data_IF_475123189050
#
_entry.id   IF_475123189050
#
_cell.length_a   1.000
_cell.length_b   1.000
_cell.length_c   1.000
_cell.angle_alpha   90.00
_cell.angle_beta   90.00
_cell.angle_gamma   90.00
#
_symmetry.space_group_name_H-M   'P 1'
#
loop_
_entity.id
_entity.type
_entity.pdbx_description
1 polymer ?
#
# COMPACT_ATOMS: atom_id res chain seq x y z
N UNK A 1 -14.76 8.51 -27.53
CA UNK A 1 -15.06 9.41 -26.36
C UNK A 1 -14.35 9.84 -25.13
N UNK A 2 -14.23 8.96 -24.24
CA UNK A 2 -13.04 9.71 -23.18
C UNK A 2 -11.28 9.98 -23.11
N UNK A 3 -11.55 8.61 -24.14
CA UNK A 3 -10.37 7.98 -24.50
C UNK A 3 -9.34 9.59 -25.68
N UNK A 4 -10.19 9.34 -26.87
CA UNK A 4 -10.09 11.16 -27.39
C UNK A 4 -9.82 12.22 -27.14
N UNK A 5 -11.17 12.42 -26.27
CA UNK A 5 -10.84 13.74 -25.35
C UNK A 5 -9.95 14.01 -24.56
N UNK A 6 -9.35 13.08 -24.15
CA UNK A 6 -7.70 12.61 -22.90
C UNK A 6 -6.70 13.35 -24.00
N UNK A 7 -6.69 12.66 -25.37
CA UNK A 7 -5.58 12.97 -26.41
C UNK A 7 -5.85 14.65 -27.19
N UNK A 8 -6.89 15.15 -26.68
CA UNK A 8 -7.27 16.55 -27.44
C UNK A 8 -7.21 17.86 -26.58
N UNK A 9 -6.90 17.54 -25.27
CA UNK A 9 -6.67 18.35 -23.70
C UNK A 9 -5.28 18.40 -23.60
N UNK A 10 -5.23 19.76 -23.05
CA UNK A 10 -3.50 20.53 -23.43
C UNK A 10 -3.57 20.30 -21.74
N UNK A 11 -4.84 20.76 -20.94
CA UNK A 11 -4.80 21.62 -19.36
C UNK A 11 -4.84 20.30 -18.56
N UNK A 12 -3.57 20.36 -18.06
CA UNK A 12 -3.39 19.14 -16.81
C UNK A 12 -5.03 18.52 -16.24
N UNK A 13 -5.69 20.01 -15.84
CA UNK A 13 -6.84 19.96 -14.21
C UNK A 13 -8.03 19.60 -15.80
N UNK A 14 -8.07 19.68 -16.57
CA UNK A 14 -9.10 18.57 -17.18
C UNK A 14 -8.63 17.78 -17.68
N UNK A 15 -7.34 16.95 -18.50
CA UNK A 15 -6.91 15.44 -18.29
C UNK A 15 -6.99 14.66 -16.88
N UNK A 16 -6.79 15.22 -15.56
CA UNK A 16 -7.18 14.82 -14.48
C UNK A 16 -8.29 14.49 -14.72
N UNK A 17 -9.48 15.45 -14.70
CA UNK A 17 -10.76 14.65 -14.21
C UNK A 17 -11.38 13.68 -15.65
N UNK A 18 -10.65 13.83 -16.27
CA UNK A 18 -10.52 12.54 -17.48
C UNK A 18 -10.19 11.24 -17.17
N UNK A 19 -8.77 11.58 -16.37
CA UNK A 19 -8.45 10.38 -15.72
C UNK A 19 -9.08 9.51 -14.95
N UNK A 20 -9.61 10.52 -13.34
CA UNK A 20 -10.56 10.16 -12.80
C UNK A 20 -11.84 9.46 -13.11
N UNK A 21 -12.51 10.09 -14.30
CA UNK A 21 -13.29 9.62 -15.00
C UNK A 21 -13.10 7.86 -15.42
N UNK A 22 -12.21 7.70 -16.21
CA UNK A 22 -11.57 6.10 -16.61
C UNK A 22 -11.00 5.60 -15.28
N UNK A 23 -10.39 5.97 -13.97
CA UNK A 23 -9.96 5.08 -12.90
C UNK A 23 -11.54 4.67 -12.47
N UNK A 24 -12.32 5.65 -12.51
CA UNK A 24 -14.05 5.15 -11.89
C UNK A 24 -14.97 4.02 -12.44
N UNK A 25 -14.73 4.32 -13.96
CA UNK A 25 -15.44 3.42 -14.93
C UNK A 25 -14.80 1.66 -14.76
N UNK A 26 -13.59 2.00 -14.95
CA UNK A 26 -12.87 0.67 -14.23
C UNK A 26 -12.89 -0.49 -12.85
N UNK A 27 -12.79 1.11 -12.20
CA UNK A 27 -13.11 0.12 -10.62
C UNK A 27 -14.45 -0.37 -10.43
N UNK A 28 -15.55 0.38 -11.16
CA UNK A 28 -17.23 -0.14 -11.12
C UNK A 28 -17.13 -1.45 -11.86
N UNK A 29 -16.10 -1.16 -13.26
CA UNK A 29 -16.12 -2.86 -13.59
C UNK A 29 -15.71 -3.81 -12.82
N UNK A 30 -14.36 -3.91 -12.10
CA UNK A 30 -13.79 -4.43 -11.34
C UNK A 30 -15.18 -5.55 -9.57
N UNK A 31 -15.59 -3.95 -9.07
CA UNK A 31 -16.04 -3.93 -8.15
C UNK A 31 -17.77 -4.74 -8.85
N UNK A 32 -17.93 -4.69 -10.03
CA UNK A 32 -19.30 -5.42 -10.35
C UNK A 32 -19.34 -6.86 -10.16
N UNK A 33 -18.58 -7.09 -9.71
CA UNK A 33 -18.34 -8.49 -9.32
C UNK A 33 -19.17 -9.17 -7.98
N UNK A 34 -18.82 -10.34 -7.47
CA UNK A 34 -19.36 -10.90 -6.37
C UNK A 34 -18.33 -10.59 -5.60
N UNK A 35 -18.22 -10.05 -3.97
CA UNK A 35 -17.12 -9.56 -3.04
C UNK A 35 -16.62 -10.93 -2.38
N UNK A 36 -15.59 -11.37 -2.17
CA UNK A 36 -15.33 -12.30 -0.92
C UNK A 36 -13.46 -11.72 -0.40
N UNK A 37 -13.36 -11.95 0.58
CA UNK A 37 -12.47 -11.24 1.37
C UNK A 37 -11.61 -10.03 0.56
N UNK A 38 -12.89 -8.94 0.48
CA UNK A 38 -12.15 -7.56 -0.03
C UNK A 38 -11.46 -7.78 -1.23
N UNK A 39 -11.87 -8.97 -2.16
CA UNK A 39 -11.87 -9.28 -3.64
C UNK A 39 -13.41 -9.68 -4.60
N UNK A 40 -13.15 -8.72 -5.75
CA UNK A 40 -13.88 -8.98 -6.72
C UNK A 40 -13.82 -9.98 -7.62
N UNK A 41 -14.72 -10.93 -7.79
CA UNK A 41 -14.71 -12.14 -8.91
C UNK A 41 -15.95 -11.86 -9.45
N UNK A 42 -16.38 -12.79 -10.68
CA UNK A 42 -17.31 -12.78 -11.40
C UNK A 42 -18.06 -11.90 -12.22
N UNK A 43 -16.92 -10.75 -12.08
CA UNK A 43 -17.63 -9.46 -13.17
C UNK A 43 -19.16 -9.26 -13.35
N UNK A 44 -20.11 -8.46 -13.37
CA UNK A 44 -20.84 -8.59 -13.67
C UNK A 44 -21.30 -7.80 -14.84
N UNK A 45 -20.20 -6.40 -15.47
CA UNK A 45 -19.86 -5.95 -16.19
C UNK A 45 -18.61 -5.96 -16.47
N UNK A 46 -18.17 -6.84 -17.21
CA UNK A 46 -16.76 -7.60 -17.34
C UNK A 46 -15.90 -6.72 -18.79
N UNK A 47 -14.96 -6.13 -18.46
CA UNK A 47 -13.85 -5.32 -19.62
C UNK A 47 -14.13 -6.52 -21.05
N UNK A 48 -14.53 -6.04 -21.70
CA UNK A 48 -14.84 -7.46 -23.16
C UNK A 48 -13.08 -7.28 -23.84
N UNK A 49 -12.86 -8.86 -23.54
CA UNK A 49 -11.37 -9.34 -23.57
C UNK A 49 -11.02 -8.72 -24.97
N UNK A 50 -11.84 -8.36 -26.00
CA UNK A 50 -11.36 -8.38 -27.70
C UNK A 50 -11.04 -6.35 -27.52
N UNK A 51 -11.69 -6.10 -26.40
CA UNK A 51 -11.28 -4.55 -26.19
C UNK A 51 -9.70 -4.32 -25.36
N UNK A 52 -9.44 -5.40 -24.73
CA UNK A 52 -8.56 -5.01 -23.21
C UNK A 52 -7.43 -4.81 -24.00
N UNK A 53 -6.57 -5.27 -25.10
CA UNK A 53 -5.48 -4.91 -25.60
C UNK A 53 -5.12 -3.49 -26.00
N UNK A 54 -6.49 -2.82 -26.95
CA UNK A 54 -6.61 -1.37 -27.22
C UNK A 54 -6.70 -0.62 -25.48
N UNK A 55 -7.60 -1.18 -25.10
CA UNK A 55 -7.75 -0.24 -23.36
C UNK A 55 -6.44 -0.41 -22.89
N UNK A 56 -5.90 -1.28 -22.66
CA UNK A 56 -3.88 -1.26 -21.92
C UNK A 56 -3.08 -0.59 -22.87
N UNK A 57 -2.99 -0.36 -24.42
CA UNK A 57 -1.95 0.30 -25.01
C UNK A 57 -2.57 1.61 -25.14
N UNK A 58 -4.14 2.29 -24.98
CA UNK A 58 -4.06 4.07 -25.06
C UNK A 58 -4.05 3.71 -22.93
N UNK A 59 -4.28 3.56 -22.56
CA UNK A 59 -4.17 4.08 -20.73
C UNK A 59 -2.56 3.93 -20.64
N UNK A 60 -1.54 3.23 -21.05
CA UNK A 60 0.03 3.54 -21.47
C UNK A 60 0.85 4.19 -22.23
N UNK A 61 -0.51 5.20 -23.19
CA UNK A 61 0.06 6.03 -24.26
C UNK A 61 -0.32 7.57 -23.60
N UNK A 62 -1.37 7.08 -22.75
CA UNK A 62 -2.12 8.58 -21.64
C UNK A 62 -0.69 8.86 -20.59
N UNK A 63 -0.43 7.39 -19.78
CA UNK A 63 0.23 7.64 -18.73
C UNK A 63 2.08 8.22 -19.20
N UNK A 64 2.60 8.03 -20.82
CA UNK A 64 3.54 8.36 -21.04
C UNK A 64 3.80 9.36 -21.43
N UNK A 65 2.58 9.84 -22.12
CA UNK A 65 2.40 11.60 -22.70
C UNK A 65 2.73 12.45 -21.01
N UNK A 66 1.81 11.86 -19.95
CA UNK A 66 1.99 12.44 -18.83
C UNK A 66 3.36 12.64 -17.99
N UNK A 67 3.98 11.39 -17.74
CA UNK A 67 5.30 11.14 -17.40
C UNK A 67 6.41 12.06 -18.49
N UNK A 68 6.16 12.17 -19.66
CA UNK A 68 7.21 13.17 -20.04
C UNK A 68 6.76 14.47 -20.26
N UNK A 69 6.00 14.88 -19.53
CA UNK A 69 5.49 16.12 -19.73
C UNK A 69 6.43 16.65 -17.96
N UNK A 70 5.77 15.38 -17.04
CA UNK A 70 6.49 15.77 -15.46
C UNK A 70 8.18 16.01 -15.28
N UNK A 71 8.64 14.94 -16.97
CA UNK A 71 9.95 14.84 -16.86
C UNK A 71 10.93 15.35 -17.54
N UNK A 72 9.87 16.65 -18.30
CA UNK A 72 10.32 17.51 -18.90
C UNK A 72 10.50 18.80 -17.68
N UNK A 73 9.39 18.81 -17.03
CA UNK A 73 9.20 19.88 -15.59
C UNK A 73 10.64 19.77 -14.86
N UNK A 74 10.64 18.64 -14.28
CA UNK A 74 12.17 17.93 -13.98
C UNK A 74 13.01 18.03 -13.84
N UNK A 75 13.54 18.58 -15.16
CA UNK A 75 14.82 18.89 -15.98
C UNK A 75 14.76 20.79 -16.14
N UNK A 76 14.00 21.20 -15.86
CA UNK A 76 13.85 22.33 -15.53
C UNK A 76 13.92 22.96 -14.27
N UNK A 77 13.76 22.48 -13.05
CA UNK A 77 14.46 22.99 -11.98
C UNK A 77 15.38 22.07 -11.36
N UNK A 78 16.54 22.88 -10.83
CA UNK A 78 17.45 22.59 -9.91
C UNK A 78 17.28 22.42 -8.75
N UNK A 79 16.71 20.75 -8.16
CA UNK A 79 16.25 20.76 -6.41
C UNK A 79 17.08 21.13 -6.01
N UNK A 80 18.74 20.97 -6.32
CA UNK A 80 20.21 21.42 -5.09
C UNK A 80 20.31 22.71 -5.09
N UNK A 81 19.68 23.63 -5.69
CA UNK A 81 19.90 25.30 -5.68
C UNK A 81 18.88 25.91 -4.76
N UNK A 82 19.56 26.42 -3.73
CA UNK A 82 19.23 27.07 -2.23
C UNK A 82 18.26 28.54 -3.13
N UNK A 83 18.70 28.79 -3.99
CA UNK A 83 18.58 30.30 -4.35
C UNK A 83 16.83 30.19 -5.01
N UNK A 84 16.82 28.53 -5.34
CA UNK A 84 15.02 28.32 -6.58
C UNK A 84 13.84 28.02 -5.47
N UNK A 85 14.03 28.45 -4.30
CA UNK A 85 12.59 28.22 -3.79
C UNK A 85 11.60 28.75 -4.46
N UNK A 86 11.67 29.69 -4.88
CA UNK A 86 9.88 30.21 -5.48
C UNK A 86 9.75 29.21 -6.72
N UNK A 87 10.54 28.84 -7.40
CA UNK A 87 10.64 27.97 -8.20
C UNK A 87 10.56 26.17 -8.43
N UNK A 88 10.72 25.79 -6.94
CA UNK A 88 10.25 24.62 -6.76
C UNK A 88 9.01 24.90 -6.03
N UNK A 89 8.37 25.80 -5.54
CA UNK A 89 7.22 25.96 -4.96
C UNK A 89 5.97 26.27 -6.08
N UNK A 90 6.87 26.76 -7.19
CA UNK A 90 5.64 27.31 -8.76
C UNK A 90 5.85 25.62 -9.12
N UNK A 91 6.60 24.84 -9.28
CA UNK A 91 7.05 23.37 -9.81
C UNK A 91 5.84 21.98 -8.96
N UNK A 92 6.02 22.40 -7.63
CA UNK A 92 5.20 21.28 -6.87
C UNK A 92 3.86 22.00 -7.11
N UNK A 93 3.29 23.13 -7.32
CA UNK A 93 1.76 23.23 -7.70
C UNK A 93 1.75 23.04 -8.88
N UNK A 94 2.47 23.15 -10.05
CA UNK A 94 1.99 22.78 -11.63
C UNK A 94 2.37 21.05 -11.41
N UNK A 95 3.15 20.41 -10.99
CA UNK A 95 3.70 19.11 -11.15
C UNK A 95 2.61 18.58 -10.57
N UNK A 96 2.03 18.82 -9.53
CA UNK A 96 0.82 18.53 -8.66
C UNK A 96 -0.57 18.20 -9.39
N UNK A 97 -1.07 18.87 -10.13
CA UNK A 97 -2.19 18.66 -11.26
C UNK A 97 -1.73 17.47 -12.21
N UNK A 98 -0.42 17.51 -12.67
CA UNK A 98 -0.32 16.30 -13.13
C UNK A 98 0.26 14.82 -12.98
N UNK A 99 0.76 14.85 -11.40
CA UNK A 99 0.88 13.99 -10.82
C UNK A 99 -0.57 13.47 -10.86
N UNK A 100 -1.52 14.29 -10.00
CA UNK A 100 -2.78 13.62 -9.97
C UNK A 100 -3.39 13.01 -11.33
N UNK A 101 -3.29 13.22 -12.49
CA UNK A 101 -3.26 12.29 -13.84
C UNK A 101 -2.76 11.05 -13.76
N UNK A 102 -1.57 11.34 -13.22
CA UNK A 102 -0.50 10.16 -13.22
C UNK A 102 -1.10 8.64 -12.07
N UNK A 103 -1.86 9.33 -11.11
CA UNK A 103 -2.17 8.23 -10.35
C UNK A 103 -3.07 8.04 -10.67
N UNK A 104 -4.15 9.11 -11.41
CA UNK A 104 -5.68 8.30 -11.98
C UNK A 104 -5.41 7.19 -12.90
N UNK A 105 -4.64 7.23 -13.49
CA UNK A 105 -4.20 6.27 -15.32
C UNK A 105 -3.93 5.38 -14.55
N UNK A 106 -2.95 5.27 -13.39
CA UNK A 106 -2.18 4.36 -12.62
C UNK A 106 -3.53 3.35 -11.93
N UNK A 107 -4.59 3.96 -11.04
CA UNK A 107 -5.39 3.04 -10.70
C UNK A 107 -6.14 2.48 -11.99
N UNK A 108 -6.59 3.03 -12.80
CA UNK A 108 -7.17 2.64 -13.76
C UNK A 108 -6.12 1.25 -14.73
N UNK A 109 -4.83 1.60 -14.56
CA UNK A 109 -4.21 0.47 -14.99
C UNK A 109 -4.27 -0.84 -13.79
N UNK A 110 -4.59 -0.46 -12.90
CA UNK A 110 -4.29 -1.62 -11.52
C UNK A 110 -5.49 -2.27 -11.58
N UNK A 111 -6.78 -1.51 -11.25
CA UNK A 111 -8.13 -2.28 -11.73
C UNK A 111 -8.00 -3.00 -12.61
N UNK A 112 -7.52 -3.03 -14.04
CA UNK A 112 -7.43 -3.39 -15.26
C UNK A 112 -6.42 -5.03 -14.59
N UNK A 113 -5.50 -4.83 -13.97
CA UNK A 113 -4.76 -6.05 -13.52
C UNK A 113 -4.91 -6.75 -13.09
N UNK A 114 -5.99 -6.07 -11.86
CA UNK A 114 -6.71 -6.69 -10.91
C UNK A 114 -8.17 -7.63 -11.58
N UNK A 115 -8.42 -6.89 -12.41
CA UNK A 115 -9.51 -7.96 -13.49
C UNK A 115 -8.95 -8.94 -14.27
N UNK A 116 -8.02 -8.95 -14.80
CA UNK A 116 -7.35 -9.69 -15.51
C UNK A 116 -6.39 -10.75 -14.78
N UNK A 117 -6.11 -10.56 -13.82
CA UNK A 117 -4.93 -11.35 -13.08
C UNK A 117 -4.13 -11.87 -13.90
N UNK A 118 -3.33 -13.16 -13.93
CA UNK A 118 -1.95 -13.70 -15.27
C UNK A 118 -2.93 -13.97 -16.08
N UNK A 119 -3.96 -13.86 -16.69
CA UNK A 119 -4.33 -13.42 -17.96
C UNK A 119 -4.02 -12.51 -18.59
N UNK A 120 -3.73 -11.17 -18.25
CA UNK A 120 -2.54 -10.25 -18.23
C UNK A 120 -1.37 -10.72 -19.23
N UNK A 121 -0.95 -12.12 -19.04
CA UNK A 121 0.78 -12.22 -19.66
C UNK A 121 0.58 -11.21 -20.97
N UNK A 122 -0.12 -12.14 -22.21
CA UNK A 122 0.43 -11.12 -23.29
C UNK A 122 0.32 -10.09 -23.49
N UNK A 123 -0.14 -9.41 -22.87
CA UNK A 123 -0.82 -7.76 -22.46
C UNK A 123 0.74 -7.08 -21.68
N UNK A 124 1.04 -8.15 -20.77
CA UNK A 124 2.35 -7.87 -19.95
C UNK A 124 3.78 -7.80 -21.03
N UNK A 125 3.72 -9.04 -21.99
CA UNK A 125 4.77 -9.19 -22.25
C UNK A 125 5.00 -7.74 -23.61
N UNK A 126 3.70 -7.21 -23.78
CA UNK A 126 3.62 -6.98 -25.33
C UNK A 126 3.83 -5.08 -24.68
N UNK A 127 3.44 -4.75 -23.98
CA UNK A 127 3.23 -3.67 -23.75
C UNK A 127 3.93 -2.44 -21.89
N UNK A 128 3.26 -3.68 -21.21
CA UNK A 128 3.21 -3.40 -19.64
C UNK A 128 4.87 -3.18 -19.44
N UNK A 129 5.29 -4.41 -19.02
CA UNK A 129 6.66 -4.84 -19.11
C UNK A 129 7.95 -3.96 -19.40
N UNK A 130 8.05 -3.57 -20.62
CA UNK A 130 8.60 -2.47 -21.49
C UNK A 130 8.49 -1.12 -20.83
N UNK A 131 6.89 -0.84 -20.32
CA UNK A 131 6.76 0.56 -19.73
C UNK A 131 7.25 0.48 -18.87
N UNK A 132 7.14 -0.37 -17.92
CA UNK A 132 7.73 -0.36 -16.45
C UNK A 132 9.21 -0.39 -16.53
N UNK A 133 10.14 -1.15 -17.21
CA UNK A 133 11.41 -1.17 -17.27
C UNK A 133 12.23 0.21 -18.08
N UNK A 134 11.39 0.90 -18.82
CA UNK A 134 11.56 2.28 -19.23
C UNK A 134 11.67 2.91 -18.12
N UNK A 135 10.28 2.72 -17.03
CA UNK A 135 10.07 4.27 -15.93
C UNK A 135 10.72 3.49 -14.62
N UNK A 136 11.25 2.73 -14.21
CA UNK A 136 11.73 2.18 -13.26
C UNK A 136 13.82 2.35 -13.50
N UNK A 137 13.99 2.66 -14.74
CA UNK A 137 14.95 3.30 -14.93
C UNK A 137 15.19 4.71 -15.27
N UNK A 138 14.49 5.49 -14.45
CA UNK A 138 14.12 7.13 -14.61
C UNK A 138 15.34 7.75 -13.24
N UNK A 139 15.81 8.79 -13.78
CA UNK A 139 16.76 9.09 -12.55
C UNK A 139 15.94 10.40 -11.59
N UNK A 140 14.56 10.26 -12.04
CA UNK A 140 13.60 11.20 -11.34
C UNK A 140 12.59 10.28 -9.93
N UNK A 141 12.98 10.35 -8.86
CA UNK A 141 12.36 9.32 -7.87
C UNK A 141 10.83 9.27 -8.25
N UNK A 142 10.10 10.47 -8.23
CA UNK A 142 8.40 10.33 -8.64
C UNK A 142 7.80 9.29 -9.95
N UNK A 143 8.92 9.48 -10.69
CA UNK A 143 8.60 8.74 -12.38
C UNK A 143 9.12 7.22 -12.26
N UNK A 144 9.91 6.92 -11.15
CA UNK A 144 10.39 5.09 -10.35
C UNK A 144 8.79 4.74 -10.14
N UNK A 145 8.49 5.85 -9.44
CA UNK A 145 6.85 5.14 -8.82
C UNK A 145 6.33 5.00 -9.83
N UNK A 146 6.00 5.44 -10.44
CA UNK A 146 4.99 5.36 -12.20
C UNK A 146 5.24 3.42 -12.47
N UNK A 147 6.22 3.20 -12.61
CA UNK A 147 6.73 1.64 -13.19
C UNK A 147 6.61 0.65 -12.20
N UNK A 148 6.77 0.89 -10.47
CA UNK A 148 7.01 0.01 -9.41
C UNK A 148 5.76 0.26 -8.90
N UNK A 149 4.76 1.47 -9.27
CA UNK A 149 3.16 0.95 -8.80
C UNK A 149 2.42 -0.55 -9.50
N UNK A 150 2.90 -0.04 -10.92
CA UNK A 150 2.43 -1.35 -12.29
C UNK A 150 2.66 -2.66 -11.84
N UNK A 151 4.33 -2.54 -11.32
CA UNK A 151 4.90 -4.10 -10.74
C UNK A 151 3.98 -4.47 -9.28
N UNK A 152 3.91 -3.20 -8.74
CA UNK A 152 2.66 -3.79 -7.29
C UNK A 152 1.72 -4.72 -7.59
N UNK A 153 1.12 -4.16 -8.57
CA UNK A 153 -0.55 -4.59 -8.67
C UNK A 153 0.03 -6.02 -9.50
N UNK A 154 0.98 -5.89 -10.42
CA UNK A 154 1.18 -7.45 -10.97
C UNK A 154 1.86 -8.49 -10.16
N UNK A 155 2.77 -8.18 -8.94
CA UNK A 155 2.94 -8.90 -8.19
C UNK A 155 1.73 -9.36 -7.04
N UNK A 156 1.11 -8.57 -7.04
CA UNK A 156 -0.31 -8.77 -6.51
C UNK A 156 -1.49 -9.61 -7.25
N UNK A 157 -1.46 -9.29 -8.24
CA UNK A 157 -2.91 -10.08 -9.12
C UNK A 157 -2.63 -11.15 -9.86
N UNK A 158 -1.28 -10.67 -10.46
CA UNK A 158 -0.96 -11.58 -11.55
C UNK A 158 0.87 -12.27 -11.52
N UNK A 159 0.92 -13.19 -10.03
CA UNK A 159 1.86 -13.19 -9.49
C UNK A 159 2.61 -14.24 -10.91
N UNK A 160 2.27 -15.24 -11.58
CA UNK A 160 2.52 -16.06 -11.88
C UNK A 160 3.55 -15.40 -13.19
N UNK A 161 2.62 -14.08 -13.78
CA UNK A 161 3.49 -13.32 -14.56
C UNK A 161 4.83 -13.28 -14.77
N UNK A 162 4.84 -12.65 -13.39
CA UNK A 162 6.22 -11.73 -12.98
C UNK A 162 6.82 -12.44 -12.15
N UNK A 163 6.84 -13.35 -11.91
CA UNK A 163 7.49 -14.80 -10.98
C UNK A 163 8.73 -14.69 -11.57
N UNK A 164 9.32 -14.96 -12.41
CA UNK A 164 10.61 -14.55 -13.08
C UNK A 164 11.21 -13.50 -13.00
N UNK A 165 11.01 -12.29 -12.96
CA UNK A 165 11.40 -11.02 -12.59
C UNK A 165 11.57 -10.08 -11.04
N UNK A 166 10.85 -10.97 -10.36
CA UNK A 166 10.82 -10.97 -8.86
C UNK A 166 12.19 -10.60 -8.00
N UNK A 167 13.28 -11.56 -8.18
CA UNK A 167 14.73 -10.99 -7.81
C UNK A 167 15.05 -10.05 -8.12
N UNK A 168 14.68 -9.72 -9.42
CA UNK A 168 15.80 -8.37 -9.85
C UNK A 168 15.00 -7.07 -9.05
N UNK A 169 13.35 -7.47 -9.00
CA UNK A 169 12.57 -6.61 -7.91
C UNK A 169 13.33 -6.24 -7.05
N UNK A 170 13.27 -7.36 -6.21
CA UNK A 170 13.37 -7.62 -4.69
C UNK A 170 15.11 -6.39 -4.49
N UNK A 171 15.83 -6.75 -5.95
CA UNK A 171 16.96 -5.62 -6.00
C UNK A 171 16.78 -4.41 -6.09
N UNK A 172 15.65 -3.82 -6.44
CA UNK A 172 15.67 -2.58 -6.81
C UNK A 172 14.65 -2.26 -5.49
N UNK A 173 14.39 -2.54 -5.12
CA UNK A 173 13.45 -2.21 -3.54
C UNK A 173 14.24 -2.03 -2.49
N UNK A 174 15.29 -2.81 -2.82
CA UNK A 174 16.31 -3.01 -1.50
C UNK A 174 17.20 -1.19 -1.58
N UNK A 175 17.14 -0.81 -3.69
CA UNK A 175 18.01 0.23 -3.16
C UNK A 175 17.12 1.86 -2.74
N UNK A 176 15.68 1.55 -3.16
CA UNK A 176 14.80 2.81 -3.18
C UNK A 176 14.23 2.75 -1.85
N UNK A 177 14.32 1.62 -0.81
CA UNK A 177 13.70 1.84 0.44
C UNK A 177 13.39 2.62 1.73
N UNK A 178 14.93 3.47 0.67
CA UNK A 178 15.59 5.01 1.40
C UNK A 178 14.97 6.24 0.89
N UNK A 179 14.15 5.79 -0.39
CA UNK A 179 14.28 7.50 -1.54
C UNK A 179 13.70 8.46 -0.87
N UNK A 180 13.80 9.24 -1.22
CA UNK A 180 13.28 10.97 -0.59
C UNK A 180 12.13 11.04 -0.63
N UNK A 181 11.73 10.59 -2.21
CA UNK A 181 10.15 10.60 -2.50
C UNK A 181 8.86 9.93 -1.48
N UNK A 182 7.98 10.33 -0.58
CA UNK A 182 7.14 9.86 -0.07
C UNK A 182 6.25 8.55 -0.63
N UNK A 183 6.20 8.86 -2.14
CA UNK A 183 5.15 7.95 -2.86
C UNK A 183 6.09 6.79 -3.47
N UNK A 184 6.82 6.98 -3.92
CA UNK A 184 7.82 5.70 -4.22
C UNK A 184 8.47 4.89 -2.69
N UNK A 185 8.76 6.02 -1.32
CA UNK A 185 8.82 5.18 -0.76
C UNK A 185 7.98 4.24 0.25
N UNK A 186 7.05 4.56 -0.41
CA UNK A 186 5.39 4.12 0.38
C UNK A 186 5.55 2.77 -0.59
N UNK A 187 5.41 2.48 -2.02
CA UNK A 187 4.90 2.11 -3.02
C UNK A 187 6.07 0.84 -2.69
N UNK A 188 7.64 1.39 -3.25
CA UNK A 188 8.65 0.64 -2.66
C UNK A 188 8.56 -0.46 -1.45
N UNK A 189 8.48 0.25 -0.31
CA UNK A 189 7.99 -0.47 0.92
C UNK A 189 6.40 -2.07 0.57
N UNK A 190 5.54 -1.05 0.10
CA UNK A 190 4.42 -2.36 -0.17
C UNK A 190 4.60 -3.34 -1.09
N UNK A 191 5.68 -3.20 -2.00
CA UNK A 191 6.05 -4.44 -3.07
C UNK A 191 7.22 -4.98 -2.40
N UNK A 192 7.76 -4.59 -1.07
CA UNK A 192 8.04 -5.77 -0.15
C UNK A 192 7.71 -6.18 0.55
N UNK A 193 6.36 -5.77 1.30
CA UNK A 193 5.87 -6.67 1.64
C UNK A 193 4.68 -7.91 0.61
N UNK A 194 4.64 -7.71 -0.34
CA UNK A 194 3.63 -7.89 -1.67
C UNK A 194 4.83 -9.48 -1.91
N UNK A 195 5.57 -9.10 -1.98
CA UNK A 195 6.89 -9.76 -2.49
C UNK A 195 7.51 -11.03 -1.58
N UNK A 196 7.26 -10.75 -0.03
CA UNK A 196 7.17 -11.92 0.72
C UNK A 196 5.94 -12.69 1.23
N UNK A 197 4.83 -12.13 0.97
CA UNK A 197 3.56 -12.54 1.02
C UNK A 197 3.29 -13.97 -0.26
N UNK A 198 3.96 -13.23 -1.30
CA UNK A 198 3.25 -14.06 -2.86
C UNK A 198 4.89 -14.84 -3.32
N UNK A 199 6.12 -14.61 -3.10
CA UNK A 199 7.23 -15.43 -3.46
C UNK A 199 8.11 -15.63 -2.48
N UNK A 200 7.59 -16.24 -1.27
CA UNK A 200 7.91 -17.00 -0.31
C UNK A 200 9.61 -17.63 -0.48
N UNK A 201 9.20 -18.04 -1.51
CA UNK A 201 10.46 -19.18 -2.25
C UNK A 201 11.81 -18.29 -3.25
N UNK A 202 11.56 -16.80 -3.41
CA UNK A 202 12.63 -16.19 -3.52
C UNK A 202 13.03 -15.04 -2.49
N UNK A 203 11.87 -15.05 -1.70
CA UNK A 203 12.43 -14.26 -0.44
C UNK A 203 13.36 -14.95 0.86
N UNK A 204 13.15 -16.18 0.95
CA UNK A 204 13.43 -16.68 2.18
C UNK A 204 14.78 -16.93 2.00
N UNK A 205 15.81 -17.18 1.07
CA UNK A 205 17.26 -16.71 1.47
C UNK A 205 17.76 -15.29 1.54
N UNK A 206 16.99 -14.48 1.56
CA UNK A 206 17.47 -13.30 1.77
C UNK A 206 16.50 -12.57 2.70
N UNK A 207 16.01 -13.14 3.20
CA UNK A 207 14.78 -12.75 4.62
C UNK A 207 15.18 -11.88 5.66
N UNK A 208 16.75 -11.97 6.24
CA UNK A 208 17.45 -11.65 7.44
C UNK A 208 18.00 -10.36 6.93
N UNK A 209 18.07 -10.06 5.59
CA UNK A 209 19.03 -8.98 4.87
C UNK A 209 17.88 -8.00 4.70
N UNK A 210 16.55 -8.20 4.45
CA UNK A 210 14.82 -7.46 3.90
C UNK A 210 14.53 -7.02 5.17
N UNK A 211 14.91 -7.87 6.48
CA UNK A 211 14.18 -7.70 7.77
C UNK A 211 14.99 -6.38 8.46
N UNK A 212 16.97 -6.56 8.33
CA UNK A 212 17.85 -5.44 8.55
C UNK A 212 17.64 -4.61 8.04
N UNK A 213 17.00 -4.81 6.77
CA UNK A 213 16.77 -2.76 5.83
C UNK A 213 15.66 -2.48 6.26
N UNK A 214 14.16 -3.18 6.24
CA UNK A 214 13.09 -2.58 6.99
C UNK A 214 12.79 -2.21 7.91
N UNK A 215 13.77 -3.18 9.06
CA UNK A 215 14.23 -2.22 10.78
C UNK A 215 14.43 -1.06 10.65
N UNK A 216 15.93 -0.22 9.71
CA UNK A 216 16.61 0.57 9.26
C UNK A 216 15.32 1.45 9.15
N UNK A 217 14.37 1.50 8.08
CA UNK A 217 13.57 1.95 7.74
C UNK A 217 12.71 2.91 9.04
N UNK A 218 12.35 1.70 9.67
CA UNK A 218 11.21 1.77 10.72
C UNK A 218 12.01 2.70 11.97
N UNK A 219 12.68 2.29 11.76
CA UNK A 219 13.87 3.04 13.18
C UNK A 219 14.68 4.42 12.97
N UNK A 220 14.16 4.45 11.69
CA UNK A 220 14.64 6.21 11.18
C UNK A 220 14.11 7.07 11.91
N UNK A 221 15.04 8.32 11.71
CA UNK A 221 14.43 9.33 12.71
C UNK A 221 13.26 9.85 11.54
N UNK A 222 13.39 9.57 10.27
CA UNK A 222 12.27 10.04 9.14
C UNK A 222 10.76 9.48 9.35
N UNK A 223 10.96 8.24 10.16
CA UNK A 223 9.41 7.65 10.41
C UNK A 223 8.56 7.79 11.62
N UNK A 224 9.49 9.24 12.20
CA UNK A 224 8.46 10.13 12.69
C UNK A 224 7.98 11.05 12.25
N UNK A 225 8.82 11.34 10.55
CA UNK A 225 7.82 12.50 9.83
C UNK A 225 6.44 12.06 9.28
N UNK A 226 5.43 12.73 9.29
CA UNK A 226 3.98 12.75 9.12
C UNK A 226 4.22 12.22 7.25
N UNK A 227 5.36 13.12 6.62
CA UNK A 227 5.29 12.98 5.37
C UNK A 227 5.59 11.30 4.79
N UNK A 228 6.46 10.63 6.01
CA UNK A 228 6.26 9.15 5.40
C UNK A 228 5.45 8.40 6.31
N UNK A 229 4.84 8.79 7.30
CA UNK A 229 3.80 7.94 8.17
C UNK A 229 3.33 6.63 6.82
N UNK A 230 2.68 6.87 6.12
CA UNK A 230 1.98 5.36 5.24
C UNK A 230 2.87 4.72 4.94
N UNK A 231 4.25 5.04 4.40
CA UNK A 231 5.88 4.59 3.78
C UNK A 231 6.02 3.44 5.31
N UNK A 232 6.42 4.50 6.62
CA UNK A 232 6.49 3.84 7.78
C UNK A 232 5.39 2.39 8.11
N UNK A 233 3.83 2.61 8.14
CA UNK A 233 3.04 2.01 7.98
C UNK A 233 3.37 0.62 7.16
N UNK A 234 3.80 0.67 6.39
CA UNK A 234 3.74 -0.32 5.29
C UNK A 234 5.06 -1.12 5.35
N UNK A 235 6.01 -0.51 6.00
CA UNK A 235 7.61 -1.16 6.61
C UNK A 235 7.29 -1.71 7.73
N UNK A 236 6.62 -1.28 8.40
CA UNK A 236 6.32 -2.35 9.82
C UNK A 236 5.49 -3.49 9.75
N UNK A 237 4.14 -3.33 8.30
CA UNK A 237 3.32 -4.35 7.63
C UNK A 237 4.54 -5.24 7.29
N UNK A 238 5.39 -5.25 6.02
CA UNK A 238 6.18 -5.90 5.49
C UNK A 238 6.75 -6.46 6.53
N UNK A 239 7.37 -6.01 8.11
CA UNK A 239 8.47 -6.85 8.85
C UNK A 239 7.49 -7.72 9.74
N UNK A 240 6.18 -7.66 9.90
CA UNK A 240 4.76 -8.41 10.86
C UNK A 240 5.09 -9.81 9.46
N UNK A 241 4.91 -9.53 8.24
CA UNK A 241 4.71 -10.70 7.03
C UNK A 241 5.75 -11.19 7.09
N UNK A 242 6.95 -10.60 7.28
CA UNK A 242 8.18 -11.44 7.57
C UNK A 242 8.34 -12.69 8.85
N UNK A 243 7.80 -12.13 9.55
CA UNK A 243 7.82 -12.65 10.55
C UNK A 243 6.69 -14.17 10.52
N UNK A 244 5.74 -13.66 9.90
CA UNK A 244 4.97 -15.37 9.85
C UNK A 244 5.08 -16.27 8.21
N UNK A 245 5.45 -15.38 7.82
CA UNK A 245 6.14 -16.26 6.61
C UNK A 245 7.29 -17.23 6.15
N UNK A 246 8.29 -15.93 7.28
CA UNK A 246 9.67 -16.68 7.20
C UNK A 246 10.53 -17.28 8.45
N UNK A 247 9.36 -17.10 9.34
CA UNK A 247 10.31 -17.61 10.73
C UNK A 247 11.71 -17.97 10.98
N UNK A 248 11.63 -19.26 9.82
CA UNK A 248 12.68 -20.55 9.98
C UNK A 248 14.53 -19.41 9.47
N UNK A 249 13.85 -18.68 8.66
CA UNK A 249 15.37 -17.91 7.84
C UNK A 249 15.70 -16.05 8.56
N UNK A 250 14.75 -16.73 9.85
CA UNK A 250 15.04 -15.15 10.60
C UNK A 250 16.15 -15.55 11.95
N UNK A 251 17.19 -14.76 12.21
CA UNK A 251 17.77 -15.09 13.94
C UNK A 251 16.68 -14.78 14.86
N UNK A 252 16.65 -15.34 15.83
CA UNK A 252 15.75 -15.05 17.11
C UNK A 252 15.60 -13.82 17.85
N UNK A 253 17.36 -13.40 17.54
CA UNK A 253 17.15 -11.94 18.83
C UNK A 253 16.13 -11.10 17.81
N UNK A 254 16.71 -11.07 16.48
CA UNK A 254 16.01 -10.03 15.52
C UNK A 254 14.55 -10.19 15.49
N UNK A 255 14.28 -11.46 14.76
CA UNK A 255 12.84 -11.38 15.04
C UNK A 255 11.97 -11.13 16.69
N UNK A 256 12.83 -11.39 17.60
CA UNK A 256 11.97 -10.88 18.50
C UNK A 256 12.31 -9.20 18.66
N UNK A 257 13.19 -8.75 18.36
CA UNK A 257 13.38 -7.35 18.27
C UNK A 257 12.59 -6.81 17.24
N UNK A 258 11.86 -7.14 15.92
CA UNK A 258 11.45 -7.06 14.63
C UNK A 258 9.93 -7.19 14.97
N UNK A 259 9.14 -8.00 16.07
CA UNK A 259 7.97 -8.02 16.71
C UNK A 259 8.05 -7.31 17.70
N UNK A 260 8.66 -6.75 18.68
CA UNK A 260 8.55 -5.69 19.68
C UNK A 260 8.44 -4.33 19.27
N UNK A 261 8.96 -4.35 18.17
CA UNK A 261 8.90 -2.53 17.39
C UNK A 261 7.54 -2.78 16.24
N UNK A 262 7.01 -4.15 16.15
CA UNK A 262 6.17 -4.26 15.32
C UNK A 262 4.29 -3.26 16.43
N UNK A 263 4.30 -4.38 17.35
CA UNK A 263 3.54 -4.20 18.64
C UNK A 263 3.23 -3.11 19.31
N UNK A 264 4.66 -2.45 18.96
CA UNK A 264 4.83 -1.31 19.74
C UNK A 264 4.12 0.03 19.15
N UNK A 265 3.86 -0.28 17.81
CA UNK A 265 3.23 0.85 16.64
C UNK A 265 1.73 0.61 16.11
N UNK A 266 1.08 -0.37 17.10
CA UNK A 266 -0.02 -0.90 16.90
C UNK A 266 -1.30 0.18 17.73
N UNK A 267 -2.02 0.68 17.06
CA UNK A 267 -2.67 0.07 15.62
C UNK A 267 -2.01 0.73 14.58
N UNK A 268 -1.63 0.51 13.45
CA UNK A 268 -1.60 0.94 11.95
C UNK A 268 -3.06 1.97 11.75
N UNK A 269 -2.22 3.34 11.29
CA UNK A 269 -3.66 4.49 10.79
C UNK A 269 -3.47 4.98 9.83
N UNK A 270 -2.35 5.44 9.57
CA UNK A 270 -1.97 6.44 8.23
C UNK A 270 -1.92 5.83 6.72
N UNK A 271 -1.58 3.84 6.45
CA UNK A 271 -1.80 3.97 5.40
C UNK A 271 -3.34 2.98 5.48
N UNK A 272 -4.42 3.67 5.58
CA UNK A 272 -5.78 2.72 5.63
C UNK A 272 -5.79 1.23 5.30
N UNK A 273 -5.77 1.01 4.21
CA UNK A 273 -5.99 -0.52 3.27
C UNK A 273 -5.06 -1.43 4.41
N UNK A 274 -3.01 -1.16 4.37
CA UNK A 274 -2.73 -1.37 4.91
C UNK A 274 -2.47 -2.14 6.25
N UNK A 275 -3.45 -1.35 7.22
CA UNK A 275 -4.05 -0.88 8.62
C UNK A 275 -5.21 -1.97 8.56
N UNK A 276 -5.58 -2.29 7.32
CA UNK A 276 -6.95 -2.95 7.67
C UNK A 276 -6.34 -4.82 7.51
N UNK A 277 -5.75 -4.90 6.57
CA UNK A 277 -5.21 -6.04 6.40
C UNK A 277 -4.19 -6.93 7.71
N UNK A 278 -3.36 -5.48 8.26
CA UNK A 278 -2.63 -6.26 8.98
C UNK A 278 -3.34 -6.03 10.94
N UNK A 279 -4.79 -5.27 10.73
CA UNK A 279 -5.50 -5.81 11.88
C UNK A 279 -6.00 -7.14 11.93
N UNK A 280 -7.01 -7.51 10.61
CA UNK A 280 -7.13 -9.01 10.49
C UNK A 280 -6.18 -10.15 10.85
N UNK A 281 -4.93 -9.78 10.43
CA UNK A 281 -4.01 -10.97 10.63
C UNK A 281 -3.58 -10.79 12.03
N UNK A 282 -3.48 -9.85 12.52
CA UNK A 282 -2.86 -9.41 14.01
C UNK A 282 -3.96 -10.28 14.46
N UNK A 283 -5.40 -10.05 14.56
CA UNK A 283 -6.66 -10.78 15.18
C UNK A 283 -6.46 -12.16 15.27
N UNK A 284 -6.33 -12.43 14.17
CA UNK A 284 -5.87 -14.46 13.43
C UNK A 284 -5.00 -14.91 14.47
N UNK A 285 -3.83 -14.35 13.85
CA UNK A 285 -2.88 -14.55 15.17
C UNK A 285 -2.89 -14.80 16.09
N UNK A 286 -3.70 -13.74 17.18
CA UNK A 286 -3.80 -13.82 18.35
C UNK A 286 -5.18 -15.08 18.69
N UNK A 287 -6.10 -15.49 17.55
CA UNK A 287 -7.11 -16.52 17.67
C UNK A 287 -6.54 -17.85 17.71
N UNK A 288 -5.21 -17.72 17.26
CA UNK A 288 -4.41 -19.01 17.21
C UNK A 288 -3.85 -19.51 18.60
N UNK A 289 -3.92 -20.91 18.57
CA UNK A 289 -3.43 -22.01 19.99
C UNK A 289 -2.26 -21.14 20.25
N UNK A 290 -2.12 -20.97 21.84
CA UNK A 290 -0.97 -19.79 22.57
C UNK A 290 -0.86 -18.43 21.90
N UNK A 291 -2.15 -18.03 21.34
CA UNK A 291 -1.85 -16.78 20.48
C UNK A 291 -0.47 -16.44 19.85
N UNK A 292 -0.23 -17.70 19.33
CA UNK A 292 0.66 -17.66 17.51
C UNK A 292 2.00 -16.93 18.25
N UNK A 293 2.49 -16.17 17.28
CA UNK A 293 3.05 -15.40 17.16
C UNK A 293 3.43 -13.86 19.15
N UNK A 294 2.20 -13.83 19.08
CA UNK A 294 1.90 -13.21 20.38
C UNK A 294 2.21 -14.00 21.64
N UNK A 295 2.83 -15.26 21.62
CA UNK A 295 3.06 -15.72 22.88
C UNK A 295 3.74 -15.85 24.14
N UNK A 296 4.24 -14.50 23.82
CA UNK A 296 4.86 -13.82 24.94
C UNK A 296 4.02 -12.79 25.75
N UNK A 297 4.15 -12.69 27.30
CA UNK A 297 3.28 -11.98 27.49
C UNK A 297 3.25 -10.41 27.28
N UNK A 298 4.54 -9.95 27.11
CA UNK A 298 4.73 -8.28 27.15
C UNK A 298 4.37 -8.11 25.49
N UNK A 299 4.34 -8.98 24.72
CA UNK A 299 3.83 -9.45 23.24
C UNK A 299 2.11 -8.74 23.41
N UNK A 300 1.96 -9.91 24.20
CA UNK A 300 0.64 -9.80 24.00
C UNK A 300 -0.27 -8.66 24.55
N UNK A 301 0.21 -7.99 25.78
CA UNK A 301 -0.12 -7.19 26.55
C UNK A 301 -0.29 -5.90 25.33
N UNK A 302 0.84 -6.19 24.90
CA UNK A 302 0.76 -4.96 23.92
C UNK A 302 -0.12 -4.79 22.80
N UNK A 303 -0.61 -5.98 22.06
CA UNK A 303 -1.30 -6.30 20.95
C UNK A 303 -3.51 -6.29 21.52
N UNK A 304 -3.27 -6.51 23.41
CA UNK A 304 -4.56 -6.26 23.92
C UNK A 304 -4.94 -5.04 23.82
N UNK A 305 -3.80 -4.17 24.47
CA UNK A 305 -3.66 -2.80 24.23
C UNK A 305 -4.08 -2.26 23.26
N UNK A 306 -4.04 -2.23 21.98
CA UNK A 306 -4.47 -2.33 20.73
C UNK A 306 -5.71 -2.14 20.04
N UNK A 307 -6.35 -3.16 20.40
CA UNK A 307 -7.76 -3.95 20.41
C UNK A 307 -8.94 -3.02 20.44
N UNK A 308 -9.11 -1.90 21.68
CA UNK A 308 -9.43 -1.09 21.60
C UNK A 308 -9.71 -0.32 20.61
N UNK A 309 -8.26 0.54 20.13
CA UNK A 309 -8.24 1.50 19.48
C UNK A 309 -8.45 1.61 17.67
N UNK A 310 -8.12 -0.32 17.50
CA UNK A 310 -8.62 -0.83 16.34
C UNK A 310 -10.29 -0.76 15.72
N UNK A 311 -10.87 -0.53 16.99
CA UNK A 311 -12.11 -0.40 16.90
C UNK A 311 -12.89 1.20 16.44
N UNK A 312 -11.99 1.76 16.42
CA UNK A 312 -12.04 3.55 16.44
C UNK A 312 -11.62 3.54 14.81
N UNK A 313 -12.58 4.60 14.03
CA UNK A 313 -12.05 5.49 12.80
C UNK A 313 -10.81 6.31 12.92
N UNK A 314 -10.34 6.35 12.11
CA UNK A 314 -8.90 7.38 12.20
C UNK A 314 -9.74 8.66 10.89
N UNK A 315 -9.06 9.90 10.92
CA UNK A 315 -9.63 10.67 10.14
C UNK A 315 -8.28 12.06 9.57
N UNK A 316 -8.87 12.57 8.53
CA UNK A 316 -7.14 12.97 7.86
C UNK A 316 -7.67 14.78 7.82
N UNK A 317 -7.09 15.57 7.11
CA UNK A 317 -6.68 16.96 7.88
C UNK A 317 -8.37 17.67 7.02
N UNK A 318 -9.01 16.54 6.78
CA UNK A 318 -10.18 17.33 6.13
C UNK A 318 -11.53 16.90 6.63
N UNK A 319 -11.35 16.36 8.06
CA UNK A 319 -12.63 15.37 9.01
C UNK A 319 -12.86 14.37 8.26
N UNK A 320 -12.66 13.85 6.89
CA UNK A 320 -12.99 13.02 6.43
C UNK A 320 -12.73 11.43 7.21
N UNK A 321 -13.59 10.41 7.36
CA UNK A 321 -13.48 9.29 8.73
C UNK A 321 -13.31 8.23 7.58
N UNK A 322 -12.21 7.25 8.38
CA UNK A 322 -11.65 5.76 7.35
C UNK A 322 -11.88 5.50 8.58
N UNK A 323 -12.15 3.93 7.72
CA UNK A 323 -12.14 2.82 8.77
C UNK A 323 -10.73 2.19 8.86
N UNK A 324 -9.77 1.92 9.95
CA UNK A 324 -8.42 0.99 9.89
C UNK A 324 -8.76 0.10 10.36
N UNK A 325 -10.05 -0.31 10.20
CA UNK A 325 -10.57 -2.30 10.25
C UNK A 325 -11.40 -2.74 9.64
N UNK A 326 -11.52 -3.81 9.00
CA UNK A 326 -12.62 -4.22 8.16
C UNK A 326 -13.51 -4.76 9.31
N UNK A 327 -15.15 -4.41 8.88
CA UNK A 327 -16.14 -4.97 9.80
C UNK A 327 -15.95 -6.84 10.51
N UNK A 328 -15.51 -7.12 9.60
CA UNK A 328 -15.40 -8.50 10.08
C UNK A 328 -14.39 -9.06 11.23
N UNK A 329 -13.48 -8.01 11.01
CA UNK A 329 -12.36 -8.10 12.11
C UNK A 329 -12.85 -7.27 13.22
N UNK A 330 -13.14 -6.23 13.09
CA UNK A 330 -14.50 -5.36 14.33
C UNK A 330 -15.01 -6.62 14.94
N UNK A 331 -16.22 -7.66 14.23
CA UNK A 331 -16.61 -8.14 14.90
C UNK A 331 -16.30 -8.87 15.88
N UNK A 332 -14.89 -9.65 15.46
CA UNK A 332 -13.78 -10.79 16.12
C UNK A 332 -13.27 -9.77 16.97
N UNK A 333 -12.82 -8.88 16.74
CA UNK A 333 -12.13 -8.02 18.24
C UNK A 333 -13.22 -7.76 19.07
N UNK A 334 -14.66 -7.40 18.72
CA UNK A 334 -15.69 -6.87 19.83
C UNK A 334 -15.74 -8.38 20.75
N UNK A 335 -15.69 -9.55 19.78
CA UNK A 335 -15.93 -10.59 20.74
C UNK A 335 -14.97 -11.42 21.28
N UNK A 336 -13.66 -11.13 20.92
CA UNK A 336 -12.42 -10.95 22.28
C UNK A 336 -12.65 -10.29 23.31
N UNK A 337 -12.56 -9.28 23.12
CA UNK A 337 -13.38 -7.59 24.22
C UNK A 337 -14.38 -7.88 25.26
N UNK A 338 -15.37 -8.84 24.59
CA UNK A 338 -16.37 -8.79 25.77
C UNK A 338 -16.07 -10.51 26.04
N UNK A 339 -15.42 -11.20 25.86
CA UNK A 339 -15.18 -12.50 26.42
C UNK A 339 -14.00 -11.89 27.88
N UNK A 340 -13.23 -10.64 27.71
CA UNK A 340 -12.44 -10.90 28.88
C UNK A 340 -12.90 -10.11 30.56
N UNK A 341 -13.05 -10.62 31.45
CA UNK A 341 -13.20 -9.96 32.65
C UNK A 341 -13.44 -8.57 33.14
N UNK A 342 -14.31 -8.14 33.84
CA UNK A 342 -14.78 -6.57 34.01
C UNK A 342 -13.61 -5.70 34.24
N UNK A 343 -12.85 -6.60 35.38
CA UNK A 343 -10.98 -5.82 35.59
C UNK A 343 -10.50 -5.84 34.46
N UNK A 344 -10.60 -7.07 33.77
CA UNK A 344 -9.19 -7.12 32.68
C UNK A 344 -9.87 -5.79 31.38
N UNK A 345 -10.88 -5.59 31.17
CA UNK A 345 -11.62 -5.04 30.21
C UNK A 345 -11.66 -3.16 30.73
N UNK A 346 -11.79 -3.41 31.88
CA UNK A 346 -11.85 -2.16 32.41
C UNK A 346 -9.84 -1.40 32.07
N UNK A 347 -9.35 -2.31 32.61
CA UNK A 347 -7.27 -2.34 32.86
C UNK A 347 -7.01 -1.76 31.29
N UNK A 348 -7.62 -2.31 30.14
CA UNK A 348 -7.23 -1.74 28.77
C UNK A 348 -7.79 -0.60 28.12
N UNK A 349 -9.20 -0.29 28.59
CA UNK A 349 -10.04 1.12 28.55
C UNK A 349 -9.75 2.47 29.99
N UNK A 350 -8.62 1.85 30.48
CA UNK A 350 -8.41 2.75 31.72
C UNK A 350 -7.26 3.86 30.87
N UNK A 351 -6.36 2.93 29.30
CA UNK A 351 -5.21 3.58 28.91
C UNK A 351 -5.64 4.22 27.90
N UNK A 352 -6.72 4.52 27.50
CA UNK A 352 -7.53 5.52 26.31
C UNK A 352 -7.87 6.44 27.02
N UNK A 353 -8.08 7.86 25.82
CA UNK A 353 -8.01 9.08 26.08
C UNK A 353 -9.99 9.11 26.43
N UNK A 354 -10.48 10.09 27.23
CA UNK A 354 -11.68 9.75 27.81
C UNK A 354 -12.66 9.98 26.50
N UNK A 355 -12.43 10.44 25.48
CA UNK A 355 -13.49 10.44 24.28
C UNK A 355 -13.34 8.76 23.78
N UNK A 356 -11.99 8.50 23.07
CA UNK A 356 -11.64 7.49 22.66
C UNK A 356 -12.64 6.19 23.47
N UNK A 357 -12.46 6.44 24.99
CA UNK A 357 -13.22 5.04 26.26
C UNK A 357 -14.15 5.64 25.56
N UNK A 358 -14.95 6.62 25.42
CA UNK A 358 -16.71 6.89 25.62
C UNK A 358 -17.15 5.66 24.24
N UNK A 359 -16.67 6.71 22.94
CA UNK A 359 -16.76 5.88 22.08
C UNK A 359 -16.54 4.34 21.99
N UNK A 360 -15.58 3.58 21.97
CA UNK A 360 -15.28 2.08 22.44
C UNK A 360 -16.26 1.30 23.35
N UNK A 361 -16.40 2.09 24.22
CA UNK A 361 -17.95 1.28 25.28
C UNK A 361 -19.18 1.57 24.42
N UNK A 362 -19.61 3.11 24.13
CA UNK A 362 -20.74 3.06 23.30
C UNK A 362 -20.65 1.82 21.92
N UNK A 363 -19.21 1.46 21.32
CA UNK A 363 -19.06 0.42 20.36
C UNK A 363 -19.61 -0.88 20.65
N UNK A 364 -19.02 -1.27 21.96
CA UNK A 364 -19.19 -2.39 22.78
C UNK A 364 -20.42 -2.41 23.43
N UNK A 365 -21.32 -1.34 23.79
CA UNK A 365 -22.76 -1.64 24.57
C UNK A 365 -23.80 -2.04 23.10
N UNK A 366 -23.61 -1.52 21.92
CA UNK A 366 -24.36 -2.21 21.00
C UNK A 366 -24.35 -3.53 20.87
#
# INVERSE_FOLDING_TARGET
MLIEQYTAEDAATERSCIAESLRDIFCTCYESGDESHHMFQNQRMPIPSDSLPSVVENLLEFLKESVEILEAMYKEVDFEDREMEDARNEFEEEAGEEKDCVENLLDALGYIIRFAGNSIAPLYQQYISPFCAKYMASPFEYILFVGVCSMDDLMLYAPDVVAPVVNDLLGFFHQHMHCEDPALRQAVLFGVKVAIERFNAVVAPQAQAILSALLRVAQSQEAEDEKYASATDNALSAIFSLLLGCPGNLGPSQADQALQLFVSHLPLMEDVAEAQDVHERVVMELEKPNHGLFNNKNVMDAVMQALPMMLLPTYDDGDNEYEITYDETKMEIMKILKSLDRRQLNGLLNGLEPDMRMAVNSILSN
#
